data_IF_825260050148
#
_entry.id   IF_825260050148
#
_cell.length_a   1.000
_cell.length_b   1.000
_cell.length_c   1.000
_cell.angle_alpha   90.00
_cell.angle_beta   90.00
_cell.angle_gamma   90.00
#
_symmetry.space_group_name_H-M   'P 1'
#
loop_
_entity.id
_entity.type
_entity.pdbx_description
1 polymer ?
#
# COMPACT_ATOMS: atom_id res chain seq x y z
N UNK A 1 19.75 1.24 -35.06
CA UNK A 1 18.84 1.44 -33.50
C UNK A 1 18.77 0.01 -33.03
N UNK A 2 19.41 -0.24 -31.88
CA UNK A 2 19.20 -1.75 -31.00
C UNK A 2 17.85 -1.71 -30.64
N UNK A 3 17.12 -2.58 -30.86
CA UNK A 3 15.85 -2.85 -30.69
C UNK A 3 16.37 -3.45 -28.87
N UNK A 4 16.08 -2.60 -27.93
CA UNK A 4 16.16 -2.94 -26.75
C UNK A 4 14.84 -3.49 -26.30
N UNK A 5 15.04 -4.77 -25.46
CA UNK A 5 14.13 -5.92 -25.04
C UNK A 5 12.99 -4.84 -24.23
N UNK A 6 11.56 -5.01 -23.73
CA UNK A 6 10.72 -4.27 -23.16
C UNK A 6 11.11 -4.24 -21.80
N UNK A 7 12.08 -5.37 -21.24
CA UNK A 7 12.48 -5.34 -19.29
C UNK A 7 12.97 -4.19 -19.33
N UNK A 8 14.80 -4.23 -20.21
CA UNK A 8 15.24 -2.89 -20.27
C UNK A 8 14.85 -1.87 -20.50
N UNK A 9 13.68 -1.70 -21.61
CA UNK A 9 12.84 -0.38 -21.47
C UNK A 9 12.07 0.38 -19.99
N UNK A 10 11.65 -0.96 -19.20
CA UNK A 10 10.80 -0.69 -18.06
C UNK A 10 11.90 -0.29 -17.40
N UNK A 11 12.77 -0.91 -17.05
CA UNK A 11 13.94 -0.95 -16.11
C UNK A 11 14.09 0.57 -16.10
N UNK A 12 14.99 1.06 -17.26
CA UNK A 12 15.58 2.19 -17.41
C UNK A 12 14.03 3.77 -17.13
N UNK A 13 12.79 3.26 -17.94
CA UNK A 13 11.66 3.90 -16.95
C UNK A 13 11.33 4.23 -15.16
N UNK A 14 11.47 2.94 -14.83
CA UNK A 14 11.29 3.09 -13.71
C UNK A 14 12.55 3.91 -12.77
N UNK A 15 14.01 3.38 -13.55
CA UNK A 15 15.22 4.35 -12.98
C UNK A 15 14.92 5.99 -13.05
N UNK A 16 14.39 6.40 -14.30
CA UNK A 16 14.32 8.10 -14.59
C UNK A 16 13.43 8.43 -13.43
N UNK A 17 12.22 7.56 -13.06
CA UNK A 17 11.31 8.11 -12.39
C UNK A 17 11.81 7.71 -10.95
N UNK A 18 12.91 7.55 -10.83
CA UNK A 18 13.47 7.56 -9.10
C UNK A 18 14.80 8.31 -9.03
N UNK A 19 14.48 9.86 -10.19
CA UNK A 19 15.89 10.42 -10.32
C UNK A 19 16.89 9.54 -10.41
N UNK A 20 17.61 8.57 -11.00
CA UNK A 20 18.29 8.08 -11.37
C UNK A 20 18.96 8.48 -13.08
N UNK A 21 19.88 8.85 -12.96
CA UNK A 21 20.20 8.89 -14.73
C UNK A 21 20.55 8.21 -15.02
N UNK A 22 21.07 7.56 -16.02
CA UNK A 22 21.26 5.93 -17.21
C UNK A 22 21.56 6.74 -17.94
N UNK A 23 23.17 6.52 -18.41
CA UNK A 23 23.72 7.15 -19.92
C UNK A 23 23.47 5.94 -20.66
N UNK A 24 24.01 5.09 -20.72
CA UNK A 24 23.89 4.05 -21.17
C UNK A 24 23.51 2.62 -20.75
N UNK A 25 23.20 1.50 -21.84
CA UNK A 25 22.70 0.21 -21.54
C UNK A 25 24.01 -0.49 -22.64
N UNK A 26 24.62 -1.45 -21.97
CA UNK A 26 25.49 -2.07 -22.65
C UNK A 26 25.27 -3.76 -22.50
N UNK A 27 25.07 -4.07 -23.92
CA UNK A 27 24.85 -5.78 -23.85
C UNK A 27 26.45 -6.31 -24.08
N UNK A 28 25.52 -7.19 -23.51
CA UNK A 28 26.78 -8.64 -23.50
C UNK A 28 26.02 -10.41 -24.11
N UNK A 29 26.63 -11.17 -24.51
CA UNK A 29 26.48 -12.34 -25.21
C UNK A 29 24.75 -12.69 -24.11
N UNK A 30 24.85 -12.82 -22.29
CA UNK A 30 24.44 -13.67 -21.55
C UNK A 30 23.19 -12.28 -21.01
N UNK A 31 23.37 -11.12 -20.70
CA UNK A 31 23.10 -10.27 -20.03
C UNK A 31 23.31 -8.51 -20.69
N UNK A 32 21.99 -7.43 -19.70
CA UNK A 32 22.18 -6.17 -20.29
C UNK A 32 22.96 -5.74 -19.18
N UNK A 33 23.44 -5.03 -19.00
CA UNK A 33 24.24 -3.81 -18.06
C UNK A 33 24.19 -2.42 -18.42
N UNK A 34 23.75 -1.77 -17.20
CA UNK A 34 23.27 -0.48 -16.83
C UNK A 34 24.38 0.35 -15.52
N UNK A 35 24.82 1.17 -15.42
CA UNK A 35 25.29 1.71 -14.15
C UNK A 35 24.65 3.22 -13.97
N UNK A 36 23.61 3.31 -13.20
CA UNK A 36 22.58 4.13 -13.00
C UNK A 36 23.42 4.93 -11.77
N UNK A 37 23.59 6.22 -12.14
CA UNK A 37 24.00 7.44 -10.71
C UNK A 37 22.67 8.08 -10.48
N UNK A 38 22.98 8.39 -8.88
CA UNK A 38 22.05 9.18 -8.57
C UNK A 38 22.60 10.10 -7.38
N UNK A 39 22.32 11.58 -7.43
CA UNK A 39 22.65 12.60 -5.98
C UNK A 39 21.83 12.24 -4.93
N UNK A 40 22.94 12.24 -3.91
CA UNK A 40 22.27 11.90 -2.65
C UNK A 40 23.32 12.87 -1.86
N UNK A 41 22.40 13.87 -1.31
CA UNK A 41 22.55 15.18 -0.18
C UNK A 41 24.50 15.82 -0.53
N UNK A 42 24.45 15.66 -2.32
CA UNK A 42 25.34 16.12 -3.00
C UNK A 42 26.65 15.43 -3.43
N UNK A 43 26.45 14.12 -2.94
CA UNK A 43 27.31 13.43 -3.44
C UNK A 43 26.44 11.90 -4.64
N UNK A 44 27.23 11.77 -5.67
CA UNK A 44 26.93 10.88 -6.45
C UNK A 44 26.77 9.76 -6.86
N UNK A 45 26.28 8.83 -6.02
CA UNK A 45 26.41 6.91 -5.85
C UNK A 45 25.81 7.06 -7.13
N UNK A 46 26.84 5.85 -7.64
CA UNK A 46 26.91 4.87 -8.87
C UNK A 46 26.36 3.47 -8.13
N UNK A 47 25.45 2.92 -9.21
CA UNK A 47 24.99 1.67 -9.38
C UNK A 47 25.32 0.39 -10.44
N UNK A 48 25.17 -0.39 -10.08
CA UNK A 48 25.12 -1.26 -11.40
C UNK A 48 23.86 -2.42 -11.45
N UNK A 49 23.26 -2.87 -12.73
CA UNK A 49 22.23 -3.41 -13.03
C UNK A 49 22.61 -4.45 -13.72
N UNK A 50 22.34 -5.58 -13.96
CA UNK A 50 22.78 -6.78 -14.83
C UNK A 50 21.07 -7.27 -14.88
N UNK A 51 20.71 -7.50 -16.01
CA UNK A 51 19.44 -8.46 -16.61
C UNK A 51 19.70 -9.08 -17.44
N UNK A 52 19.61 -10.88 -16.88
CA UNK A 52 20.05 -11.80 -17.58
C UNK A 52 18.71 -11.52 -18.83
N UNK A 53 19.46 -12.33 -20.48
CA UNK A 53 19.17 -12.64 -21.32
C UNK A 53 17.48 -13.59 -21.31
N UNK A 54 18.65 -14.96 -20.63
CA UNK A 54 18.03 -15.82 -20.32
C UNK A 54 17.70 -16.39 -18.66
N UNK A 55 16.92 -17.16 -18.67
CA UNK A 55 16.43 -17.78 -17.09
C UNK A 55 17.94 -18.83 -17.31
N UNK A 56 18.84 -18.67 -16.07
CA UNK A 56 19.93 -19.39 -15.34
C UNK A 56 19.41 -19.80 -13.96
N UNK A 57 19.73 -21.07 -13.38
CA UNK A 57 20.24 -20.91 -12.13
C UNK A 57 21.53 -20.29 -11.51
N UNK A 58 21.31 -19.11 -10.56
CA UNK A 58 22.75 -18.42 -9.91
C UNK A 58 23.07 -18.71 -8.70
N UNK A 59 24.27 -19.28 -9.01
CA UNK A 59 25.75 -19.91 -8.47
C UNK A 59 26.25 -18.94 -7.39
N UNK A 60 27.07 -19.19 -5.99
CA UNK A 60 27.52 -18.15 -5.45
C UNK A 60 28.96 -17.89 -6.42
N UNK A 61 29.36 -18.49 -7.17
CA UNK A 61 30.43 -17.95 -8.55
C UNK A 61 29.88 -16.58 -9.31
N UNK A 62 28.83 -16.94 -9.76
CA UNK A 62 28.40 -15.78 -10.51
C UNK A 62 28.33 -14.71 -9.95
N UNK A 63 27.64 -14.22 -8.42
CA UNK A 63 27.61 -13.31 -7.68
C UNK A 63 28.75 -12.64 -7.21
N UNK A 64 30.16 -13.74 -6.90
CA UNK A 64 31.02 -13.06 -6.55
C UNK A 64 31.65 -12.50 -7.87
N UNK A 65 32.11 -12.88 -9.23
CA UNK A 65 31.90 -11.94 -10.18
C UNK A 65 31.09 -10.70 -10.72
N UNK A 66 30.44 -10.32 -9.99
CA UNK A 66 29.21 -9.42 -10.25
C UNK A 66 29.88 -8.54 -8.90
N UNK A 67 30.14 -9.20 -7.69
CA UNK A 67 30.55 -8.16 -6.49
C UNK A 67 31.84 -7.87 -7.08
N UNK A 68 32.88 -8.18 -7.86
CA UNK A 68 33.98 -7.83 -8.34
C UNK A 68 33.85 -6.70 -9.06
N UNK A 69 33.17 -6.91 -10.52
CA UNK A 69 32.86 -6.22 -11.70
C UNK A 69 32.16 -4.33 -10.61
N UNK A 70 31.45 -4.57 -9.42
CA UNK A 70 31.25 -3.82 -8.63
C UNK A 70 31.82 -2.93 -8.42
N UNK A 71 32.93 -3.41 -7.27
CA UNK A 71 34.23 -2.85 -6.93
C UNK A 71 35.22 -2.08 -8.38
N UNK A 72 35.32 -2.92 -8.92
CA UNK A 72 35.97 -1.98 -10.61
C UNK A 72 35.13 -1.11 -11.14
N UNK A 73 34.20 -0.79 -11.18
CA UNK A 73 33.21 -0.01 -11.64
C UNK A 73 32.94 1.32 -10.49
N UNK A 74 33.09 1.31 -9.55
CA UNK A 74 33.31 2.00 -8.01
C UNK A 74 31.27 1.88 -7.71
N UNK A 75 30.87 0.91 -7.95
CA UNK A 75 29.18 0.90 -7.61
C UNK A 75 28.90 0.57 -6.38
N UNK A 76 27.88 1.16 -5.90
CA UNK A 76 27.90 1.15 -4.28
C UNK A 76 26.81 0.28 -4.06
N UNK A 77 25.53 -0.26 -5.05
CA UNK A 77 25.06 -1.50 -4.83
C UNK A 77 24.65 -2.12 -6.41
N UNK A 78 24.34 -3.27 -6.03
CA UNK A 78 23.99 -4.14 -7.36
C UNK A 78 22.59 -4.64 -7.10
N UNK A 79 22.32 -5.06 -8.70
CA UNK A 79 20.89 -5.62 -9.02
C UNK A 79 21.15 -6.78 -9.65
N UNK A 80 20.81 -7.67 -10.01
CA UNK A 80 20.84 -8.83 -10.29
C UNK A 80 19.20 -9.26 -10.80
N UNK A 81 18.72 -8.98 -12.05
CA UNK A 81 17.51 -9.83 -12.56
C UNK A 81 17.66 -10.86 -13.58
N UNK A 82 16.48 -10.88 -12.81
CA UNK A 82 16.34 -12.57 -13.98
C UNK A 82 17.14 -13.77 -12.74
N UNK A 83 16.95 -15.04 -13.78
CA UNK A 83 17.43 -15.97 -13.04
C UNK A 83 16.22 -16.99 -13.07
N UNK A 84 16.34 -18.59 -12.99
CA UNK A 84 15.58 -19.71 -12.52
C UNK A 84 15.18 -19.54 -11.43
N UNK A 85 16.50 -19.50 -10.54
CA UNK A 85 16.46 -20.12 -9.44
C UNK A 85 17.76 -19.42 -9.01
N UNK A 86 18.07 -18.79 -7.57
CA UNK A 86 19.23 -18.34 -6.42
C UNK A 86 19.41 -19.77 -5.56
N UNK A 87 20.94 -19.75 -5.74
CA UNK A 87 21.25 -21.14 -4.71
C UNK A 87 21.27 -20.22 -3.28
N UNK A 88 20.92 -21.02 -2.52
CA UNK A 88 21.58 -20.60 -0.71
C UNK A 88 22.24 -19.79 -0.88
N UNK A 89 23.97 -20.36 -1.38
CA UNK A 89 24.80 -19.65 -1.33
C UNK A 89 25.12 -18.09 -2.18
N UNK A 90 24.75 -18.47 -3.39
CA UNK A 90 24.25 -16.93 -4.03
C UNK A 90 23.77 -15.84 -3.05
N UNK A 91 22.53 -16.36 -2.71
CA UNK A 91 21.73 -15.83 -1.55
C UNK A 91 22.50 -14.86 -0.46
N UNK A 92 23.28 -15.81 0.27
CA UNK A 92 24.01 -15.53 1.31
C UNK A 92 25.15 -14.68 0.97
N UNK A 93 25.89 -15.11 -0.02
CA UNK A 93 27.13 -14.10 -0.90
C UNK A 93 26.66 -12.73 -1.14
N UNK A 94 25.07 -12.58 -2.21
CA UNK A 94 24.86 -11.60 -2.68
C UNK A 94 24.43 -10.78 -1.97
N UNK A 95 24.26 -10.68 -0.45
CA UNK A 95 23.45 -9.65 0.84
C UNK A 95 25.09 -9.09 1.28
N UNK A 96 26.17 -10.60 1.02
CA UNK A 96 27.31 -9.72 2.08
C UNK A 96 28.18 -8.84 0.81
N UNK A 97 27.90 -8.85 -0.57
CA UNK A 97 28.10 -7.89 -1.66
C UNK A 97 27.17 -6.91 -1.99
N UNK A 98 26.58 -6.54 -0.94
CA UNK A 98 24.85 -5.63 -1.61
C UNK A 98 24.50 -5.64 -2.93
N UNK A 99 24.35 -7.48 -3.56
CA UNK A 99 24.17 -7.46 -4.55
C UNK A 99 22.10 -7.64 -4.46
N UNK A 100 21.52 -6.99 -5.50
CA UNK A 100 20.30 -7.45 -4.86
C UNK A 100 20.12 -8.40 -5.80
N UNK A 101 19.17 -9.72 -5.94
CA UNK A 101 18.53 -11.04 -6.38
C UNK A 101 17.28 -10.57 -7.04
N UNK A 102 16.60 -10.62 -7.83
CA UNK A 102 15.49 -10.50 -8.48
C UNK A 102 15.09 -11.50 -9.77
N UNK A 103 13.63 -12.54 -9.21
CA UNK A 103 13.64 -13.64 -10.15
C UNK A 103 12.99 -13.03 -10.79
N UNK A 104 13.15 -13.68 -11.97
CA UNK A 104 12.75 -13.36 -13.87
C UNK A 104 11.24 -12.50 -14.07
N UNK A 105 10.24 -12.27 -12.83
CA UNK A 105 9.01 -11.46 -13.13
C UNK A 105 9.54 -10.17 -12.86
N UNK A 106 9.34 -9.31 -13.31
CA UNK A 106 9.72 -7.44 -12.87
C UNK A 106 8.09 -7.27 -12.29
N UNK A 107 7.87 -6.67 -11.04
CA UNK A 107 7.64 -5.83 -10.38
C UNK A 107 7.33 -6.22 -9.31
N UNK A 108 8.44 -6.47 -8.01
CA UNK A 108 8.39 -6.44 -6.35
C UNK A 108 9.73 -6.02 -6.26
N UNK A 109 9.65 -4.82 -6.33
CA UNK A 109 10.41 -3.67 -5.62
C UNK A 109 11.83 -4.13 -4.42
N UNK A 110 13.01 -3.95 -4.37
CA UNK A 110 13.35 -2.25 -3.86
C UNK A 110 14.81 -1.88 -4.88
N UNK A 111 14.77 -0.93 -6.01
CA UNK A 111 16.00 -0.39 -6.45
C UNK A 111 16.81 0.31 -5.50
N UNK A 112 17.53 -0.27 -4.71
CA UNK A 112 18.44 0.91 -3.73
C UNK A 112 17.76 1.29 -2.62
N UNK A 113 16.39 2.23 -2.22
CA UNK A 113 16.47 2.51 -1.20
C UNK A 113 14.61 2.57 -1.42
N UNK A 114 13.85 1.66 -0.33
CA UNK A 114 12.97 2.14 0.36
C UNK A 114 13.69 2.53 1.45
N UNK A 115 12.65 3.48 1.93
CA UNK A 115 12.26 4.03 3.03
C UNK A 115 11.17 2.94 3.51
N UNK A 116 11.64 2.07 4.09
CA UNK A 116 10.43 1.08 4.94
C UNK A 116 9.38 1.76 4.37
N UNK A 117 8.80 1.60 3.68
CA UNK A 117 7.01 2.14 3.92
C UNK A 117 6.27 1.42 4.90
N UNK A 118 6.23 2.24 5.54
CA UNK A 118 5.61 2.11 7.26
C UNK A 118 4.79 0.80 7.02
N UNK A 119 5.09 -0.01 7.67
CA UNK A 119 4.22 -1.52 7.46
C UNK A 119 2.75 -1.08 7.32
N UNK A 120 2.26 -1.17 6.02
CA UNK A 120 0.82 -0.67 5.60
C UNK A 120 0.20 -1.53 6.63
N UNK A 121 -0.32 -1.60 8.02
CA UNK A 121 -1.06 -2.62 8.86
C UNK A 121 -2.21 -2.37 8.00
N UNK A 122 -2.47 -3.34 7.11
CA UNK A 122 -4.01 -3.82 5.71
C UNK A 122 -5.10 -3.59 7.07
N UNK A 123 -4.97 -4.38 8.08
CA UNK A 123 -5.44 -4.40 9.27
C UNK A 123 -5.44 -4.30 10.23
N UNK A 124 -5.78 -3.21 11.24
CA UNK A 124 -5.44 -2.95 12.34
C UNK A 124 -5.23 -4.09 13.77
N UNK A 125 -5.23 -3.63 15.19
CA UNK A 125 -5.02 -4.88 15.51
C UNK A 125 -5.88 -5.45 16.14
N UNK A 126 -7.13 -4.21 16.16
CA UNK A 126 -8.28 -4.97 16.75
C UNK A 126 -9.08 -5.66 15.22
N UNK A 127 -8.81 -5.18 13.91
CA UNK A 127 -9.38 -6.10 13.01
C UNK A 127 -8.89 -7.34 12.93
N UNK A 128 -7.58 -7.74 13.17
CA UNK A 128 -6.66 -8.75 13.26
C UNK A 128 -7.37 -9.70 14.32
N UNK A 129 -7.71 -9.64 15.41
CA UNK A 129 -8.35 -10.36 16.67
C UNK A 129 -10.19 -10.48 16.47
N UNK A 130 -10.45 -9.36 15.65
CA UNK A 130 -11.81 -9.63 15.63
C UNK A 130 -11.57 -10.73 14.75
N UNK A 131 -11.23 -11.26 13.63
CA UNK A 131 -10.98 -11.94 12.78
C UNK A 131 -10.73 -13.35 13.73
N UNK A 132 -9.77 -12.94 14.40
CA UNK A 132 -8.77 -14.58 14.69
C UNK A 132 -10.42 -15.20 15.81
N UNK A 133 -10.61 -14.19 16.77
CA UNK A 133 -11.70 -14.90 17.47
C UNK A 133 -12.88 -15.73 16.54
N UNK A 134 -13.05 -14.69 15.77
CA UNK A 134 -14.59 -15.30 14.83
C UNK A 134 -14.51 -17.04 14.71
N UNK A 135 -13.41 -16.60 14.32
CA UNK A 135 -12.42 -18.41 13.74
C UNK A 135 -11.81 -19.41 14.75
N UNK A 136 -12.05 -18.74 16.01
CA UNK A 136 -11.66 -19.38 17.06
C UNK A 136 -9.77 -19.58 17.27
N UNK A 137 -9.16 -18.65 16.52
CA UNK A 137 -7.43 -19.06 16.41
C UNK A 137 -6.99 -17.94 17.38
N UNK A 138 -5.80 -18.28 18.40
CA UNK A 138 -5.38 -17.76 18.89
C UNK A 138 -3.78 -17.61 18.26
N UNK A 139 -3.16 -16.38 18.10
CA UNK A 139 -1.58 -16.01 17.90
C UNK A 139 -0.72 -15.78 19.14
N UNK A 140 0.39 -15.87 19.21
CA UNK A 140 1.30 -15.49 19.82
C UNK A 140 2.10 -14.42 18.68
N UNK A 141 1.97 -12.53 18.91
CA UNK A 141 2.66 -12.27 17.86
C UNK A 141 3.68 -10.93 18.80
N UNK A 142 4.35 -10.12 17.99
CA UNK A 142 5.43 -9.18 18.62
C UNK A 142 4.20 -7.72 19.12
N UNK A 143 5.06 -6.91 19.40
CA UNK A 143 3.82 -5.78 19.76
C UNK A 143 3.82 -4.45 18.23
N UNK A 144 4.95 -5.24 17.17
CA UNK A 144 5.02 -4.47 15.82
C UNK A 144 4.33 -5.23 14.60
N UNK A 145 3.49 -6.35 15.02
CA UNK A 145 3.13 -7.05 14.19
C UNK A 145 3.83 -7.73 13.14
N UNK A 146 5.37 -7.67 13.14
CA UNK A 146 6.23 -8.07 12.56
C UNK A 146 6.67 -9.60 12.58
N UNK A 147 6.10 -10.31 13.59
CA UNK A 147 5.94 -11.86 13.12
C UNK A 147 4.44 -12.73 13.76
N UNK A 148 4.01 -13.44 13.27
CA UNK A 148 2.74 -14.28 14.01
C UNK A 148 3.22 -15.81 14.36
N UNK A 149 3.53 -16.16 15.61
CA UNK A 149 3.45 -17.79 15.52
C UNK A 149 1.88 -18.35 15.96
N UNK A 150 1.81 -19.12 15.54
CA UNK A 150 0.25 -19.72 15.30
C UNK A 150 0.53 -21.42 16.23
N UNK A 151 0.19 -21.12 17.65
CA UNK A 151 0.46 -22.57 18.48
C UNK A 151 -0.65 -24.10 17.38
N UNK A 152 0.27 -24.97 17.59
CA UNK A 152 -0.14 -26.35 17.13
C UNK A 152 -1.31 -26.79 18.26
N UNK A 153 -2.41 -27.82 17.12
CA UNK A 153 -3.11 -28.09 18.42
C UNK A 153 -4.36 -27.32 18.49
N UNK A 154 -4.58 -26.31 17.39
CA UNK A 154 -6.13 -25.16 17.51
C UNK A 154 -6.93 -26.09 16.78
N UNK A 155 -7.87 -25.68 17.17
CA UNK A 155 -9.47 -26.21 16.55
C UNK A 155 -10.06 -24.75 15.29
N UNK A 156 -10.03 -25.15 14.31
CA UNK A 156 -10.60 -23.45 13.72
C UNK A 156 -12.35 -24.10 13.55
N UNK A 157 -12.49 -23.25 14.17
CA UNK A 157 -14.18 -22.85 14.33
C UNK A 157 -14.98 -22.41 12.95
N UNK A 158 -14.83 -23.33 12.13
CA UNK A 158 -16.24 -22.86 11.02
C UNK A 158 -17.51 -21.84 11.64
N UNK A 159 -17.95 -20.59 10.96
CA UNK A 159 -18.52 -19.80 10.98
C UNK A 159 -19.03 -19.35 9.62
N UNK A 160 -20.45 -18.77 9.76
CA UNK A 160 -20.60 -17.51 8.86
C UNK A 160 -20.44 -16.75 8.81
N UNK A 161 -19.59 -15.41 7.97
CA UNK A 161 -19.08 -14.73 8.65
C UNK A 161 -20.09 -13.41 7.69
N UNK A 162 -20.66 -12.66 7.75
CA UNK A 162 -21.40 -11.46 7.26
C UNK A 162 -20.32 -10.36 6.95
N UNK A 163 -20.01 -10.06 5.82
CA UNK A 163 -19.46 -8.34 5.35
C UNK A 163 -20.17 -7.67 5.72
N UNK A 164 -19.79 -6.22 6.44
CA UNK A 164 -21.06 -5.73 6.47
C UNK A 164 -20.81 -4.28 5.38
N UNK A 165 -21.36 -3.67 5.29
CA UNK A 165 -21.68 -2.67 4.23
C UNK A 165 -20.68 -1.67 4.40
N UNK A 166 -19.93 -0.76 3.21
CA UNK A 166 -19.07 -0.34 3.18
C UNK A 166 -19.32 1.81 3.71
N UNK A 167 -18.83 1.78 4.79
CA UNK A 167 -19.31 2.85 5.11
C UNK A 167 -19.20 4.36 4.48
N UNK A 168 -18.32 4.35 3.41
CA UNK A 168 -17.71 5.13 3.24
C UNK A 168 -18.35 5.86 1.47
N UNK A 169 -18.57 4.42 1.22
CA UNK A 169 -20.02 3.91 0.48
C UNK A 169 -21.35 4.46 0.50
N UNK A 170 -21.61 3.88 1.73
CA UNK A 170 -23.27 4.61 1.76
C UNK A 170 -22.87 5.92 2.90
N UNK A 171 -22.19 6.79 2.91
CA UNK A 171 -22.07 7.86 3.42
C UNK A 171 -22.99 9.00 2.06
N UNK A 172 -22.70 8.76 1.14
CA UNK A 172 -23.26 9.24 -0.14
C UNK A 172 -25.03 8.83 0.14
N UNK A 173 -25.50 7.65 0.39
CA UNK A 173 -26.45 7.51 0.22
C UNK A 173 -27.43 8.29 1.35
N UNK A 174 -26.73 8.26 2.75
CA UNK A 174 -26.87 8.86 3.62
C UNK A 174 -27.21 10.31 3.69
N UNK A 175 -26.14 10.72 3.15
CA UNK A 175 -26.34 12.60 2.27
C UNK A 175 -27.39 12.75 1.65
N UNK A 176 -27.60 11.90 0.87
CA UNK A 176 -28.89 11.94 -0.21
C UNK A 176 -29.69 11.74 0.52
N UNK A 177 -30.17 10.86 1.38
CA UNK A 177 -31.19 11.05 2.46
C UNK A 177 -31.49 12.56 3.15
N UNK A 178 -30.87 13.23 3.79
CA UNK A 178 -30.51 14.16 4.51
C UNK A 178 -30.64 15.78 3.53
N UNK A 179 -30.02 15.47 2.00
CA UNK A 179 -31.00 16.57 1.42
C UNK A 179 -32.13 16.47 0.18
N UNK A 180 -32.04 15.02 -0.26
CA UNK A 180 -33.18 15.44 -1.05
C UNK A 180 -34.67 14.65 -0.70
N UNK A 181 -34.32 13.66 0.65
CA UNK A 181 -35.95 13.23 1.24
C UNK A 181 -35.86 12.21 2.37
N UNK A 182 -35.79 10.62 1.85
CA UNK A 182 -35.57 9.74 3.35
C UNK A 182 -34.83 8.56 2.68
N UNK A 183 -34.00 8.33 3.14
CA UNK A 183 -33.17 7.13 2.85
C UNK A 183 -32.99 6.18 4.02
N UNK A 184 -32.79 4.68 3.79
CA UNK A 184 -32.58 3.82 4.56
C UNK A 184 -31.64 2.75 4.47
N UNK A 185 -30.36 2.94 4.97
CA UNK A 185 -29.59 2.05 4.54
C UNK A 185 -28.88 1.17 5.37
N UNK A 186 -29.12 -0.65 4.50
CA UNK A 186 -29.00 -1.66 5.49
C UNK A 186 -27.60 -1.99 5.75
N UNK A 187 -27.70 -3.22 6.50
CA UNK A 187 -26.13 -3.52 6.96
C UNK A 187 -25.25 -2.59 7.09
N UNK A 188 -25.22 -1.78 8.08
CA UNK A 188 -24.78 -0.86 8.40
C UNK A 188 -24.37 -0.70 10.16
N UNK A 189 -23.31 -2.03 10.65
CA UNK A 189 -23.25 -2.22 12.14
C UNK A 189 -22.93 -1.66 12.84
N UNK A 190 -23.89 -1.06 13.86
CA UNK A 190 -23.38 -0.05 14.81
C UNK A 190 -21.71 -0.39 15.38
N UNK A 191 -21.63 -1.37 15.23
CA UNK A 191 -20.47 -2.37 15.94
C UNK A 191 -19.35 -2.45 15.18
N UNK A 192 -19.43 -1.61 13.85
CA UNK A 192 -17.80 -1.96 12.42
C UNK A 192 -17.15 -1.02 13.07
N UNK A 193 -15.35 -1.31 13.04
CA UNK A 193 -14.66 -0.34 12.90
C UNK A 193 -14.37 0.20 12.10
N UNK A 194 -14.70 0.65 10.87
CA UNK A 194 -14.98 1.15 9.85
C UNK A 194 -14.54 2.89 10.48
N UNK A 195 -13.99 3.72 10.33
CA UNK A 195 -13.63 5.17 10.85
C UNK A 195 -14.64 5.92 10.33
N UNK A 196 -15.29 5.62 9.13
CA UNK A 196 -16.06 6.15 7.93
C UNK A 196 -17.70 6.36 8.91
N UNK A 197 -17.95 5.47 9.77
CA UNK A 197 -19.18 5.92 10.39
C UNK A 197 -19.26 7.26 11.33
N UNK A 198 -18.46 7.67 11.43
CA UNK A 198 -18.25 9.43 11.24
C UNK A 198 -19.07 10.00 11.00
N UNK A 199 -19.65 9.97 9.27
CA UNK A 199 -20.74 10.77 9.17
C UNK A 199 -21.97 10.82 9.54
N UNK A 200 -22.22 9.63 10.64
CA UNK A 200 -23.23 10.26 11.88
C UNK A 200 -23.76 11.18 12.54
N UNK A 201 -21.61 11.64 12.84
CA UNK A 201 -21.52 12.50 13.85
C UNK A 201 -22.13 14.41 12.50
N UNK A 202 -21.41 14.38 11.82
CA UNK A 202 -21.28 15.03 10.32
C UNK A 202 -22.95 15.80 10.15
N UNK A 203 -23.58 14.76 10.04
CA UNK A 203 -25.04 14.80 10.08
C UNK A 203 -25.90 14.99 11.24
N UNK A 204 -26.00 14.34 11.95
CA UNK A 204 -26.17 14.57 13.56
C UNK A 204 -25.78 16.53 13.72
N UNK A 205 -24.91 17.04 13.27
CA UNK A 205 -24.00 18.02 13.68
C UNK A 205 -25.11 18.91 12.62
N UNK A 206 -25.27 18.42 11.17
CA UNK A 206 -25.68 19.46 10.34
C UNK A 206 -27.62 19.22 10.53
N UNK A 207 -27.81 18.77 11.48
CA UNK A 207 -29.59 18.63 11.85
C UNK A 207 -30.19 17.79 10.91
N UNK A 208 -29.55 16.83 10.54
CA UNK A 208 -30.34 15.82 9.69
C UNK A 208 -31.08 15.05 11.10
N UNK A 209 -32.07 14.28 10.62
CA UNK A 209 -32.82 13.55 11.16
C UNK A 209 -32.59 11.73 11.17
N UNK A 210 -31.85 11.54 12.07
CA UNK A 210 -31.08 10.23 12.00
C UNK A 210 -32.39 9.58 12.68
N UNK A 211 -32.75 8.26 12.92
CA UNK A 211 -33.36 7.04 13.10
C UNK A 211 -32.08 5.78 12.68
N UNK A 212 -31.63 5.50 13.92
CA UNK A 212 -30.85 4.12 14.15
C UNK A 212 -30.93 3.32 14.27
N UNK A 213 -30.62 1.66 13.71
CA UNK A 213 -31.31 0.48 14.59
C UNK A 213 -30.07 -0.07 14.16
N UNK A 214 -29.79 -1.82 15.02
CA UNK A 214 -28.45 -2.35 15.29
C UNK A 214 -27.71 -2.59 13.59
N UNK A 215 -28.14 -2.47 13.21
CA UNK A 215 -28.01 -2.66 11.55
C UNK A 215 -28.43 -2.07 10.10
N UNK A 216 -28.94 -0.83 10.97
CA UNK A 216 -29.39 0.22 9.63
C UNK A 216 -29.32 1.58 9.99
N UNK A 217 -29.33 2.14 9.05
CA UNK A 217 -29.36 3.43 9.60
C UNK A 217 -30.05 4.61 8.38
N UNK A 218 -31.06 5.10 9.25
CA UNK A 218 -32.08 6.15 8.08
C UNK A 218 -32.02 7.49 8.02
N UNK A 219 -31.73 8.08 7.61
CA UNK A 219 -31.87 8.96 7.93
C UNK A 219 -32.91 10.70 6.60
N UNK A 220 -33.15 10.88 7.17
CA UNK A 220 -34.62 12.10 7.05
C UNK A 220 -34.27 13.50 6.62
N UNK A 221 -34.57 14.21 5.53
CA UNK A 221 -34.22 15.38 5.27
C UNK A 221 -35.37 16.53 6.75
N UNK A 222 -34.59 17.29 7.34
CA UNK A 222 -34.64 18.24 8.07
C UNK A 222 -34.18 19.91 7.17
N UNK A 223 -34.02 20.73 7.98
CA UNK A 223 -33.48 21.70 8.17
C UNK A 223 -32.12 22.00 8.51
N UNK A 224 -31.12 21.89 7.40
CA UNK A 224 -29.91 21.79 8.06
C UNK A 224 -29.01 22.72 8.00
N UNK A 225 -27.77 23.33 8.59
CA UNK A 225 -27.17 24.31 9.70
C UNK A 225 -25.97 23.44 9.12
N UNK A 226 -24.87 24.76 9.08
CA UNK A 226 -23.49 24.63 9.50
C UNK A 226 -22.71 23.83 10.30
N UNK A 227 -21.94 23.36 9.82
CA UNK A 227 -21.55 22.04 10.99
C UNK A 227 -19.77 22.17 10.73
N UNK A 228 -18.91 22.05 11.74
CA UNK A 228 -17.85 21.87 11.63
C UNK A 228 -17.45 20.27 12.09
N UNK A 229 -16.10 19.58 10.78
CA UNK A 229 -16.15 18.59 10.99
C UNK A 229 -14.16 18.40 10.94
N UNK A 230 -13.80 17.01 11.06
CA UNK A 230 -12.21 17.20 11.36
C UNK A 230 -12.01 15.81 10.35
N UNK A 231 -11.95 15.70 8.68
CA UNK A 231 -11.61 14.34 7.92
C UNK A 231 -10.44 14.16 7.89
N UNK A 232 -9.41 14.22 8.92
CA UNK A 232 -7.96 13.80 9.01
C UNK A 232 -8.00 11.69 9.09
N UNK A 233 -8.75 11.47 9.82
CA UNK A 233 -8.57 9.89 10.13
C UNK A 233 -10.22 9.18 9.14
N UNK A 234 -10.92 10.21 8.38
CA UNK A 234 -11.60 9.72 7.30
C UNK A 234 -11.93 10.52 6.00
N UNK A 235 -11.05 10.57 5.05
CA UNK A 235 -10.53 11.65 4.35
C UNK A 235 -11.28 11.20 2.97
N UNK A 236 -11.86 9.58 2.68
CA UNK A 236 -13.08 9.24 1.93
C UNK A 236 -14.09 9.42 2.59
N UNK A 237 -14.63 10.50 3.58
CA UNK A 237 -15.95 11.81 3.83
C UNK A 237 -15.89 12.52 3.21
N UNK A 238 -14.62 13.22 2.69
CA UNK A 238 -14.84 14.42 2.34
C UNK A 238 -15.68 14.96 1.11
N UNK A 239 -15.75 14.01 -0.02
CA UNK A 239 -16.52 14.16 -0.93
C UNK A 239 -17.77 14.18 -0.66
N UNK A 240 -18.83 13.66 0.23
CA UNK A 240 -20.12 13.81 0.56
C UNK A 240 -20.32 14.52 2.21
N UNK A 241 -19.59 14.89 2.71
CA UNK A 241 -19.37 15.69 3.67
C UNK A 241 -19.54 17.69 3.18
N UNK A 242 -18.56 17.49 1.55
CA UNK A 242 -18.72 18.51 0.77
C UNK A 242 -20.09 18.73 0.15
N UNK A 243 -20.74 17.22 -0.40
CA UNK A 243 -22.15 17.97 -1.11
C UNK A 243 -23.16 18.17 0.37
N UNK A 244 -22.98 17.59 1.38
CA UNK A 244 -23.71 17.88 2.90
C UNK A 244 -23.99 19.41 3.31
N UNK A 245 -22.75 19.79 2.96
CA UNK A 245 -21.77 21.54 3.23
C UNK A 245 -22.91 22.55 2.26
N UNK A 246 -23.21 22.14 0.95
CA UNK A 246 -23.84 23.24 -0.36
C UNK A 246 -25.15 23.08 0.02
N UNK A 247 -25.59 22.11 1.14
CA UNK A 247 -26.90 22.45 1.09
C UNK A 247 -27.61 23.06 3.05
N UNK A 248 -26.09 23.19 3.24
CA UNK A 248 -26.71 24.03 5.04
C UNK A 248 -26.77 25.29 4.82
N UNK A 249 -27.50 25.95 5.89
CA UNK A 249 -27.80 27.34 5.95
C UNK A 249 -26.05 27.48 6.85
N UNK A 250 -25.72 28.68 6.27
CA UNK A 250 -24.67 29.07 6.67
C UNK A 250 -22.75 28.58 6.40
N UNK A 251 -21.96 28.89 7.22
CA UNK A 251 -20.58 28.37 6.27
C UNK A 251 -20.27 26.81 7.24
N UNK A 252 -19.89 26.12 6.82
CA UNK A 252 -19.36 24.77 6.94
C UNK A 252 -17.73 24.71 7.08
N UNK A 253 -17.35 24.06 7.97
CA UNK A 253 -15.51 23.71 8.08
C UNK A 253 -15.44 22.16 8.04
N UNK A 254 -14.63 22.26 6.92
CA UNK A 254 -13.95 20.63 6.88
C UNK A 254 -12.35 20.70 6.91
N UNK A 255 -12.00 20.53 8.33
CA UNK A 255 -10.67 20.35 8.57
C UNK A 255 -9.90 18.72 8.31
N UNK A 256 -8.43 18.50 8.57
CA UNK A 256 -7.39 17.19 8.15
C UNK A 256 -7.75 17.04 6.71
N UNK A 257 -8.23 17.87 5.64
CA UNK A 257 -7.78 17.42 3.56
C UNK A 257 -6.62 17.58 3.41
N UNK A 258 -5.20 17.59 4.24
CA UNK A 258 -4.04 17.52 3.86
C UNK A 258 -3.88 16.52 2.85
N UNK A 259 -3.92 15.52 2.94
CA UNK A 259 -4.60 14.10 2.15
C UNK A 259 -4.37 14.03 0.91
N UNK A 260 -5.44 14.93 0.69
CA UNK A 260 -6.51 14.99 -0.62
C UNK A 260 -6.31 16.16 -1.92
N UNK A 261 -4.55 16.40 -1.69
CA UNK A 261 -4.27 16.83 -2.45
C UNK A 261 -4.06 16.55 -3.93
#
# INVERSE_FOLDING_TARGET
MIQLPSAVIRTRGLLNLRSFSVDEVLEYDDKYVMYPTRDVQGEIQKYAIWMLKDPKVVGVAYVKDLAREMEETDSHRGMLVGGLRFTPAAKKMALISRVELVDGGYASFDLFEHELVPTHIIASEEEIQLVLDHYGISIDTEDDFSSFAIPGGQSYKKATYQVEGDWSGAAFLLVAGAIAGKVTVNNLPLSTLQGDKKILEALEAAGARLTIAENSVTVEKKRLQAFEFDADECPDLFPPLAVLACYCSGQSLITGVDRLR
#
